data_IF_763333714816
#
_entry.id   IF_763333714816
#
_cell.length_a   1.000
_cell.length_b   1.000
_cell.length_c   1.000
_cell.angle_alpha   90.00
_cell.angle_beta   90.00
_cell.angle_gamma   90.00
#
_symmetry.space_group_name_H-M   'P 1'
#
loop_
_entity.id
_entity.type
_entity.pdbx_description
1 polymer ?
#
# COMPACT_ATOMS: atom_id res chain seq x y z
N UNK A 1 -2.94 9.47 0.22
CA UNK A 1 -2.00 9.84 -0.50
C UNK A 1 -1.66 8.95 -1.84
N UNK A 2 -1.34 9.86 -3.08
CA UNK A 2 -1.41 9.18 -4.15
C UNK A 2 0.01 8.05 -4.05
N UNK A 3 0.51 6.81 -4.64
CA UNK A 3 1.96 6.42 -5.18
C UNK A 3 2.58 7.08 -6.04
N UNK A 4 2.96 7.77 -5.92
CA UNK A 4 4.48 8.39 -6.73
C UNK A 4 4.74 7.96 -8.05
N UNK A 5 4.73 5.91 -8.06
CA UNK A 5 5.17 5.65 -8.47
C UNK A 5 4.35 4.94 -9.58
N UNK A 6 2.96 5.06 -9.03
CA UNK A 6 1.52 4.69 -9.83
C UNK A 6 0.43 5.93 -9.70
N UNK A 7 0.29 6.29 -10.85
CA UNK A 7 -1.22 7.24 -10.50
C UNK A 7 -2.64 6.93 -10.80
N UNK A 8 -2.67 5.68 -10.96
CA UNK A 8 -4.01 4.69 -10.45
C UNK A 8 -3.82 4.16 -9.30
N UNK A 9 -2.66 4.21 -8.25
CA UNK A 9 -2.74 3.91 -6.96
C UNK A 9 -2.52 4.98 -5.90
N UNK A 10 -3.42 4.89 -4.69
CA UNK A 10 -3.38 5.60 -3.57
C UNK A 10 -3.79 5.10 -2.27
N UNK A 11 -3.25 5.43 -1.62
CA UNK A 11 -3.54 4.81 0.11
C UNK A 11 -3.89 5.95 1.01
N UNK A 12 -5.10 5.28 1.56
CA UNK A 12 -6.21 6.14 2.60
C UNK A 12 -5.39 5.50 4.31
N UNK A 13 -5.31 6.35 5.11
CA UNK A 13 -4.45 6.06 6.08
C UNK A 13 -5.27 6.66 7.68
N UNK A 14 -5.94 5.36 8.39
CA UNK A 14 -6.82 6.18 9.48
C UNK A 14 -5.61 6.08 10.63
N UNK A 15 -6.04 5.99 12.06
CA UNK A 15 -5.53 6.12 13.08
C UNK A 15 -4.61 4.94 13.06
N UNK A 16 -5.29 3.79 12.58
CA UNK A 16 -4.77 2.36 13.13
C UNK A 16 -3.90 1.42 11.61
N UNK A 17 -4.38 1.76 10.29
CA UNK A 17 -4.04 1.32 9.11
C UNK A 17 -4.00 2.25 8.19
N UNK A 18 -3.47 1.63 7.17
CA UNK A 18 -2.87 1.95 5.71
C UNK A 18 -3.82 0.71 4.98
N UNK A 19 -4.91 1.84 3.82
CA UNK A 19 -5.42 0.53 2.98
C UNK A 19 -5.10 1.24 1.33
N UNK A 20 -4.53 0.13 0.86
CA UNK A 20 -4.41 0.44 -0.48
C UNK A 20 -5.54 0.20 -1.47
N UNK A 21 -5.64 1.19 -2.71
CA UNK A 21 -6.64 1.18 -3.54
C UNK A 21 -6.21 1.77 -4.72
N UNK A 22 -6.90 0.53 -5.71
CA UNK A 22 -6.61 1.03 -7.22
C UNK A 22 -7.82 1.35 -8.04
N UNK A 23 -7.22 2.79 -8.20
CA UNK A 23 -8.13 3.63 -9.30
C UNK A 23 -8.73 3.25 -11.15
N UNK A 24 -9.69 2.57 -11.18
CA UNK A 24 -10.16 2.33 -12.41
C UNK A 24 -10.55 3.34 -13.47
N UNK A 25 -9.92 4.17 -14.10
CA UNK A 25 -10.52 5.27 -14.71
C UNK A 25 -11.68 4.37 -16.18
N UNK A 26 -11.35 3.32 -16.44
CA UNK A 26 -12.16 2.77 -17.49
C UNK A 26 -12.94 1.11 -16.70
N UNK A 27 -14.26 2.00 -16.83
CA UNK A 27 -15.00 0.41 -16.69
C UNK A 27 -16.19 0.55 -17.73
N UNK A 28 -17.11 -0.43 -17.52
CA UNK A 28 -18.50 -0.41 -18.72
C UNK A 28 -18.99 0.62 -17.39
N UNK A 29 -19.27 1.02 -16.62
CA UNK A 29 -20.00 1.62 -15.65
C UNK A 29 -19.27 2.86 -15.08
N UNK A 30 -18.29 3.68 -15.64
CA UNK A 30 -17.46 4.66 -15.39
C UNK A 30 -16.30 4.47 -14.41
N UNK A 31 -15.37 5.40 -14.22
CA UNK A 31 -14.47 5.16 -13.31
C UNK A 31 -15.00 4.67 -11.89
N UNK A 32 -14.16 3.80 -11.63
CA UNK A 32 -14.37 3.05 -9.97
C UNK A 32 -13.18 3.35 -9.17
N UNK A 33 -13.16 2.66 -8.24
CA UNK A 33 -12.46 2.64 -6.86
C UNK A 33 -12.40 0.88 -6.01
N UNK A 34 -11.18 0.48 -6.28
CA UNK A 34 -11.35 -1.10 -5.61
C UNK A 34 -10.37 -0.89 -4.46
N UNK A 35 -10.48 -1.31 -3.20
CA UNK A 35 -9.59 -2.00 -2.28
C UNK A 35 -8.94 -3.02 -2.81
N UNK A 36 -7.59 -3.16 -2.76
CA UNK A 36 -6.65 -4.36 -2.56
C UNK A 36 -7.06 -5.18 -1.51
N UNK A 37 -7.60 -6.91 -2.40
CA UNK A 37 -8.05 -7.50 -1.57
C UNK A 37 -7.48 -9.01 -1.55
N UNK A 38 -6.75 -10.04 -0.54
CA UNK A 38 -6.11 -10.95 -0.09
C UNK A 38 -7.74 -12.23 -1.15
N UNK A 39 -7.19 -13.02 -2.15
CA UNK A 39 -8.08 -13.68 -2.70
C UNK A 39 -8.21 -14.62 -1.88
N UNK A 40 -7.08 -15.34 -1.27
CA UNK A 40 -7.10 -16.41 -0.31
C UNK A 40 -8.37 -16.46 1.21
N UNK A 41 -8.19 -15.66 1.57
CA UNK A 41 -9.06 -14.90 2.80
C UNK A 41 -10.49 -14.20 1.83
N UNK A 42 -11.24 -14.92 0.98
CA UNK A 42 -12.46 -14.62 0.97
C UNK A 42 -13.11 -13.22 0.30
N UNK A 43 -12.17 -12.47 0.00
CA UNK A 43 -12.23 -10.92 -0.48
C UNK A 43 -11.50 -9.97 0.29
N UNK A 44 -11.00 -10.62 1.56
CA UNK A 44 -10.71 -9.76 2.77
C UNK A 44 -9.91 -8.36 2.16
N UNK A 45 -10.28 -7.23 2.60
CA UNK A 45 -9.51 -6.01 2.60
C UNK A 45 -8.05 -6.02 3.23
N UNK A 46 -7.01 -5.83 2.23
CA UNK A 46 -5.69 -5.84 2.73
C UNK A 46 -5.34 -4.66 3.50
N UNK A 47 -4.68 -4.73 5.27
CA UNK A 47 -4.89 -3.62 5.47
C UNK A 47 -3.15 -3.72 6.43
N UNK A 48 -2.44 -2.68 6.14
CA UNK A 48 -0.92 -2.68 6.71
C UNK A 48 -1.15 -1.48 8.01
N UNK A 49 -0.80 -2.50 9.37
CA UNK A 49 -0.98 -1.48 10.41
C UNK A 49 -0.12 -0.39 10.59
N UNK A 50 -0.56 0.64 10.85
CA UNK A 50 -0.04 1.73 11.18
C UNK A 50 0.85 2.23 12.41
N UNK A 51 2.10 2.25 12.09
CA UNK A 51 2.35 2.28 13.36
C UNK A 51 2.09 4.02 14.84
N UNK A 52 2.18 3.21 15.92
CA UNK A 52 1.70 4.24 16.97
C UNK A 52 2.21 5.59 17.05
N UNK A 53 1.52 6.79 17.06
CA UNK A 53 2.55 7.83 16.69
C UNK A 53 2.89 8.44 15.84
N UNK A 54 2.76 7.58 14.51
CA UNK A 54 3.62 8.22 13.23
C UNK A 54 2.82 8.87 12.37
N UNK A 55 3.42 10.00 11.68
CA UNK A 55 2.64 10.72 10.72
C UNK A 55 2.64 10.45 8.92
N UNK A 56 2.00 10.32 8.42
CA UNK A 56 2.47 9.68 6.94
C UNK A 56 2.77 10.77 6.21
N UNK A 57 3.82 10.67 5.13
CA UNK A 57 4.38 11.91 4.27
C UNK A 57 3.85 11.78 3.03
N UNK A 58 4.70 11.00 2.48
CA UNK A 58 4.34 10.15 1.01
C UNK A 58 4.46 8.70 0.64
N UNK A 59 3.76 8.13 -0.18
CA UNK A 59 3.83 6.64 -0.88
C UNK A 59 4.52 6.73 -2.06
N UNK A 60 5.43 5.82 -2.39
CA UNK A 60 6.43 5.80 -3.61
C UNK A 60 6.74 4.09 -3.40
N UNK A 61 5.98 3.52 -4.68
CA UNK A 61 6.31 2.11 -4.94
C UNK A 61 5.99 0.84 -3.68
N UNK A 62 4.86 1.12 -3.25
CA UNK A 62 4.03 0.13 -2.19
C UNK A 62 4.82 0.56 -0.83
N UNK A 63 5.66 1.56 -0.69
CA UNK A 63 6.06 2.31 0.91
C UNK A 63 5.37 3.25 1.23
N UNK A 64 5.24 3.53 2.36
CA UNK A 64 5.27 4.96 2.82
C UNK A 64 5.81 5.35 3.91
N UNK A 65 6.47 6.53 3.45
CA UNK A 65 7.87 6.89 4.25
C UNK A 65 6.32 8.17 5.56
N UNK A 66 6.92 7.47 6.68
CA UNK A 66 6.25 8.35 7.95
C UNK A 66 6.98 9.09 8.99
N UNK A 67 7.09 10.09 9.80
CA UNK A 67 7.75 10.90 10.49
C UNK A 67 7.04 10.22 11.93
N UNK A 68 8.29 9.91 12.19
CA UNK A 68 8.05 9.22 13.92
C UNK A 68 8.30 10.55 14.90
N UNK A 69 7.57 10.12 16.32
CA UNK A 69 7.98 11.15 17.06
C UNK A 69 9.57 12.15 17.20
N UNK A 70 10.40 11.61 16.75
CA UNK A 70 11.41 11.84 16.99
C UNK A 70 11.94 12.93 16.18
N UNK A 71 11.14 13.12 15.10
CA UNK A 71 11.19 13.88 13.96
C UNK A 71 12.08 13.20 12.86
N UNK A 72 12.66 12.18 12.90
CA UNK A 72 13.37 10.91 12.17
C UNK A 72 12.05 10.46 10.90
N UNK A 73 12.33 9.97 9.91
CA UNK A 73 11.42 9.24 8.98
C UNK A 73 11.77 8.26 8.96
N UNK A 74 10.79 7.23 8.96
CA UNK A 74 11.08 5.50 9.04
C UNK A 74 9.87 5.19 7.70
N UNK A 75 10.45 4.00 6.90
CA UNK A 75 9.27 3.43 5.77
C UNK A 75 8.67 2.30 6.52
N UNK A 76 7.25 2.31 5.54
CA UNK A 76 6.36 0.84 5.96
C UNK A 76 6.12 0.32 4.85
N UNK A 77 6.70 -0.84 5.15
CA UNK A 77 6.36 -1.67 3.94
C UNK A 77 4.53 -1.87 3.48
N UNK A 78 4.16 -1.92 2.55
CA UNK A 78 2.72 -1.65 2.38
C UNK A 78 2.42 -3.42 1.88
N UNK A 79 1.76 -3.96 3.11
CA UNK A 79 0.77 -5.58 2.59
C UNK A 79 0.57 -5.85 1.35
N UNK A 80 0.05 -4.72 0.55
CA UNK A 80 -0.59 -5.12 -1.05
C UNK A 80 0.32 -5.13 -1.66
N UNK A 81 1.46 -4.92 -1.28
CA UNK A 81 3.12 -4.88 -2.27
C UNK A 81 4.09 -6.26 -1.72
N UNK A 82 3.88 -6.97 -0.71
CA UNK A 82 4.48 -7.59 -0.05
C UNK A 82 4.27 -9.33 -0.75
N UNK A 83 3.44 -9.25 -2.02
CA UNK A 83 3.06 -10.48 -2.82
C UNK A 83 3.95 -10.43 -4.31
N UNK A 84 4.63 -9.55 -4.31
CA UNK A 84 5.46 -9.12 -5.56
C UNK A 84 7.20 -9.69 -5.48
N UNK A 85 7.38 -9.75 -4.11
CA UNK A 85 8.71 -9.96 -3.45
C UNK A 85 9.23 -11.63 -3.27
N UNK A 86 8.49 -12.22 -4.24
CA UNK A 86 8.81 -13.93 -4.14
C UNK A 86 8.83 -14.74 -5.30
N UNK A 87 9.67 -14.05 -6.36
CA UNK A 87 10.31 -14.80 -7.11
C UNK A 87 11.72 -14.48 -7.69
N UNK A 88 12.33 -14.54 -6.38
CA UNK A 88 13.54 -14.02 -6.96
C UNK A 88 14.87 -15.39 -6.56
N UNK A 89 14.61 -16.23 -6.53
CA UNK A 89 15.64 -17.56 -6.40
C UNK A 89 16.61 -17.41 -7.94
N UNK A 90 17.54 -16.71 -7.20
CA UNK A 90 19.18 -17.02 -7.86
C UNK A 90 19.45 -18.12 -7.41
N UNK A 91 20.31 -18.70 -8.33
CA UNK A 91 21.26 -20.08 -7.61
C UNK A 91 21.38 -21.17 -8.59
N UNK A 92 21.94 -20.76 -10.07
CA UNK A 92 22.99 -21.84 -10.63
C UNK A 92 23.27 -22.48 -9.54
N UNK A 93 23.52 -23.74 -9.22
CA UNK A 93 24.76 -24.25 -8.97
C UNK A 93 24.57 -26.24 -9.76
#
# INVERSE_FOLDING_TARGET
>A
MWDESDPTIFVASDNKSFTTYVYCPVTRWGPKVYAVQQHEQNGTVVKTERPYGFAPILCNAGKVACQVKSGSLALVNLASHDGAQEMSVEGFH
#
